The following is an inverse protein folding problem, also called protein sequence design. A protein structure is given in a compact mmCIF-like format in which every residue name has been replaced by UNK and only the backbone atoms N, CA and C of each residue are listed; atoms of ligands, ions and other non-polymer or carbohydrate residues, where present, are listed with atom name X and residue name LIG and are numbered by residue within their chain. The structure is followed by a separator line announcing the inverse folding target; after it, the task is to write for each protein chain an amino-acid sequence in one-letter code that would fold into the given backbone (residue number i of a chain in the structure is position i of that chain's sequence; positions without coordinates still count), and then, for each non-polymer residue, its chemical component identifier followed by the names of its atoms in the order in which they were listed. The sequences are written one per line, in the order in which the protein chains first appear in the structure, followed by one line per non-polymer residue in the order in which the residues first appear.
data_IF_601348117655
#
_entry.id   IF_601348117655
#
_cell.length_a   1.000
_cell.length_b   1.000
_cell.length_c   1.000
_cell.angle_alpha   90.00
_cell.angle_beta   90.00
_cell.angle_gamma   90.00
#
_symmetry.space_group_name_H-M   'P 1'
#
loop_
_entity.id
_entity.type
_entity.pdbx_description
1 polymer ?
#
# COMPACT_ATOMS: atom_id res chain seq x y z
N UNK A 1 22.53 1.34 -17.79
CA UNK A 1 22.37 2.92 -18.32
C UNK A 1 22.01 2.46 -20.16
N UNK A 2 21.23 2.72 -20.55
CA UNK A 2 21.58 3.11 -22.34
C UNK A 2 22.52 3.94 -22.21
N UNK A 3 23.38 3.44 -23.23
CA UNK A 3 24.65 4.68 -24.08
C UNK A 3 24.97 4.10 -25.85
N UNK A 4 24.69 5.13 -25.97
CA UNK A 4 25.13 5.35 -27.76
C UNK A 4 26.91 5.29 -27.77
N UNK A 5 27.11 4.57 -28.63
CA UNK A 5 28.80 4.10 -28.54
C UNK A 5 28.87 4.47 -30.72
N UNK A 6 29.34 5.46 -30.62
CA UNK A 6 29.52 5.82 -32.34
C UNK A 6 31.06 6.00 -32.85
N UNK A 7 32.07 4.99 -33.40
CA UNK A 7 32.84 4.93 -33.55
C UNK A 7 33.12 5.53 -35.05
N UNK A 8 33.98 6.20 -35.29
CA UNK A 8 34.76 6.92 -36.69
C UNK A 8 35.57 5.39 -37.52
N UNK A 9 35.33 5.35 -38.39
CA UNK A 9 35.52 4.40 -39.18
C UNK A 9 36.81 4.32 -40.13
N UNK A 10 37.42 5.94 -40.29
CA UNK A 10 38.88 6.08 -40.64
C UNK A 10 39.75 6.58 -39.46
N UNK A 11 39.22 7.23 -38.40
CA UNK A 11 40.36 7.41 -37.24
C UNK A 11 40.02 6.53 -35.76
N UNK A 12 39.17 5.46 -36.06
CA UNK A 12 38.87 4.59 -35.12
C UNK A 12 38.66 5.23 -33.45
N UNK A 13 38.63 6.30 -33.79
CA UNK A 13 37.72 7.15 -32.55
C UNK A 13 36.64 6.69 -32.18
N UNK A 14 36.44 6.57 -30.29
CA UNK A 14 35.46 5.98 -30.26
C UNK A 14 34.46 7.34 -29.35
N UNK A 15 33.55 7.38 -29.48
CA UNK A 15 32.28 8.46 -28.33
C UNK A 15 31.12 8.32 -28.04
N UNK A 16 31.17 8.05 -26.84
CA UNK A 16 29.95 7.26 -25.89
C UNK A 16 29.61 8.49 -25.43
N UNK A 17 27.68 8.54 -25.49
CA UNK A 17 26.84 9.22 -25.01
C UNK A 17 25.97 8.58 -23.77
N UNK A 18 25.83 8.51 -22.56
CA UNK A 18 24.82 7.79 -22.07
C UNK A 18 23.50 9.10 -21.94
N UNK A 19 22.31 8.42 -21.83
CA UNK A 19 21.28 8.59 -21.39
C UNK A 19 20.04 8.05 -20.43
N UNK A 20 19.84 8.93 -19.62
CA UNK A 20 18.83 7.75 -18.59
C UNK A 20 17.62 7.65 -19.26
N UNK A 21 16.98 6.10 -19.17
CA UNK A 21 16.04 5.88 -19.10
C UNK A 21 14.82 5.60 -18.15
N UNK A 22 13.64 6.66 -18.00
CA UNK A 22 12.82 5.82 -16.75
C UNK A 22 11.79 5.05 -17.70
N UNK A 23 11.64 3.85 -17.32
CA UNK A 23 10.59 2.99 -17.75
C UNK A 23 9.67 3.35 -16.46
N UNK A 24 8.34 3.44 -17.04
CA UNK A 24 7.23 3.72 -16.48
C UNK A 24 6.15 2.75 -16.23
N UNK A 25 5.49 1.69 -15.66
CA UNK A 25 4.75 1.16 -15.94
C UNK A 25 3.02 2.02 -16.55
N UNK A 26 2.23 1.27 -17.02
CA UNK A 26 0.86 2.06 -17.69
C UNK A 26 0.11 2.25 -16.37
N UNK A 27 0.37 1.55 -15.15
CA UNK A 27 -0.23 1.65 -13.78
C UNK A 27 0.41 2.16 -12.98
N UNK A 28 1.34 3.47 -13.16
CA UNK A 28 2.02 4.16 -12.49
C UNK A 28 1.15 5.53 -12.19
N UNK A 29 0.47 5.74 -12.97
CA UNK A 29 -0.70 7.05 -12.84
C UNK A 29 -1.76 7.06 -13.03
N UNK A 30 -2.69 7.51 -12.44
CA UNK A 30 -4.14 7.19 -12.72
C UNK A 30 -5.29 6.96 -11.57
N UNK A 31 -6.25 6.64 -11.86
CA UNK A 31 -7.45 6.11 -10.51
C UNK A 31 -7.56 5.05 -10.87
N UNK A 32 -7.79 4.36 -9.29
CA UNK A 32 -8.18 3.06 -8.92
C UNK A 32 -9.31 2.94 -9.16
N UNK A 33 -10.47 1.43 -9.31
CA UNK A 33 -11.69 1.50 -9.20
C UNK A 33 -11.83 0.46 -8.21
N UNK A 34 -12.78 -0.05 -7.34
CA UNK A 34 -13.46 -1.09 -6.80
C UNK A 34 -14.55 -0.96 -7.16
N UNK A 35 -14.82 -2.18 -7.19
CA UNK A 35 -16.53 -2.95 -7.49
C UNK A 35 -16.44 -4.47 -7.47
N UNK A 36 -17.45 -4.95 -7.59
CA UNK A 36 -17.60 -5.94 -8.26
C UNK A 36 -18.05 -6.56 -9.80
N UNK A 37 -17.56 -7.60 -9.98
CA UNK A 37 -17.47 -8.07 -11.15
C UNK A 37 -19.40 -9.20 -11.55
N UNK A 38 -19.47 -8.85 -12.48
CA UNK A 38 -20.71 -9.84 -12.71
C UNK A 38 -21.08 -11.07 -11.98
N UNK A 39 -20.29 -11.74 -11.57
CA UNK A 39 -20.70 -12.92 -10.06
C UNK A 39 -20.51 -12.55 -8.91
N UNK A 40 -20.43 -11.03 -8.78
CA UNK A 40 -20.27 -10.67 -7.27
C UNK A 40 -18.99 -11.02 -6.40
N UNK A 41 -17.97 -11.19 -7.34
CA UNK A 41 -16.21 -10.86 -6.94
C UNK A 41 -15.96 -9.28 -6.80
N UNK A 42 -15.10 -9.03 -5.95
CA UNK A 42 -14.46 -8.18 -6.03
C UNK A 42 -13.30 -7.70 -7.28
N UNK A 43 -13.42 -6.95 -7.76
CA UNK A 43 -13.00 -6.19 -9.53
C UNK A 43 -12.35 -4.86 -8.83
N UNK A 44 -10.44 -4.74 -9.87
CA UNK A 44 -10.02 -3.60 -9.17
C UNK A 44 -10.12 -3.23 -10.65
N UNK A 45 -10.49 -2.23 -11.26
CA UNK A 45 -10.09 -1.71 -12.41
C UNK A 45 -9.05 -0.24 -12.20
N UNK A 46 -8.54 0.22 -13.65
CA UNK A 46 -7.19 1.52 -13.76
C UNK A 46 -8.35 2.41 -14.78
N UNK A 47 -8.09 3.33 -14.36
CA UNK A 47 -8.14 4.21 -16.06
C UNK A 47 -6.67 5.05 -15.55
N UNK A 48 -6.04 4.70 -16.16
CA UNK A 48 -4.37 4.80 -16.27
C UNK A 48 -4.39 6.13 -17.47
N UNK A 49 -3.67 7.21 -16.86
CA UNK A 49 -3.10 8.41 -17.59
C UNK A 49 -1.77 8.88 -17.84
N UNK A 50 -0.92 7.90 -18.62
CA UNK A 50 0.47 7.99 -18.78
C UNK A 50 0.74 9.27 -20.02
N UNK A 51 0.22 9.94 -20.99
CA UNK A 51 -0.28 10.26 -21.85
C UNK A 51 -1.56 10.50 -22.47
N UNK A 52 -2.13 9.03 -22.49
CA UNK A 52 -3.66 9.02 -23.47
C UNK A 52 -4.36 8.14 -21.96
N UNK A 53 -5.74 8.58 -21.91
CA UNK A 53 -6.31 7.72 -21.21
C UNK A 53 -6.63 6.34 -21.46
N UNK A 54 -5.55 4.90 -20.73
CA UNK A 54 -6.16 3.88 -20.58
C UNK A 54 -6.96 3.30 -19.73
N UNK A 55 -7.93 2.30 -20.44
CA UNK A 55 -8.51 1.56 -19.07
C UNK A 55 -8.24 0.45 -19.22
N UNK A 56 -7.67 -0.18 -17.54
CA UNK A 56 -6.93 -1.41 -17.67
C UNK A 56 -8.15 -2.36 -16.71
N UNK A 57 -8.73 -3.30 -16.82
CA UNK A 57 -9.77 -3.96 -16.68
C UNK A 57 -8.86 -5.53 -15.45
N UNK A 58 -9.75 -5.07 -14.46
CA UNK A 58 -9.43 -6.80 -13.85
C UNK A 58 -8.19 -6.75 -13.32
N UNK A 59 -7.63 -5.83 -12.28
CA UNK A 59 -6.36 -5.64 -11.91
C UNK A 59 -5.89 -7.04 -11.25
N UNK A 60 -7.25 -7.62 -10.47
CA UNK A 60 -6.63 -8.45 -9.19
C UNK A 60 -6.87 -9.84 -10.19
N UNK A 61 -7.03 -9.96 -11.50
CA UNK A 61 -7.14 -11.27 -12.55
C UNK A 61 -5.79 -12.11 -12.00
N UNK A 62 -5.74 -13.54 -11.09
CA UNK A 62 -4.60 -14.06 -11.36
C UNK A 62 -3.07 -13.75 -10.15
N UNK A 63 -3.46 -12.65 -9.53
CA UNK A 63 -2.64 -11.63 -8.63
C UNK A 63 -1.99 -12.42 -7.40
N UNK A 64 -2.26 -13.55 -7.57
CA UNK A 64 -1.93 -14.61 -5.80
C UNK A 64 -3.34 -14.65 -4.77
N UNK A 65 -4.36 -13.85 -5.02
CA UNK A 65 -5.03 -13.70 -3.75
C UNK A 65 -6.12 -14.70 -4.27
N UNK A 66 -7.17 -14.92 -3.69
CA UNK A 66 -8.40 -15.56 -3.53
C UNK A 66 -9.15 -15.00 -4.49
N UNK A 67 -10.37 -15.43 -4.76
CA UNK A 67 -11.64 -14.30 -5.27
C UNK A 67 -12.26 -14.12 -3.24
N UNK A 68 -12.45 -12.72 -3.65
CA UNK A 68 -13.17 -11.86 -2.51
C UNK A 68 -14.30 -11.90 -2.54
N UNK A 69 -15.24 -11.10 -1.81
CA UNK A 69 -16.58 -10.37 -1.63
C UNK A 69 -16.50 -9.03 -0.93
N UNK A 70 -17.57 -8.51 -1.40
CA UNK A 70 -18.09 -7.38 -1.08
C UNK A 70 -17.00 -5.99 -0.47
N UNK A 71 -16.41 -5.98 -1.69
CA UNK A 71 -15.58 -4.71 -1.82
C UNK A 71 -15.70 -3.33 -0.90
N UNK A 72 -14.90 -3.04 0.05
CA UNK A 72 -15.31 -1.55 1.04
C UNK A 72 -14.35 -0.61 0.23
N UNK A 73 -12.93 -0.82 0.02
CA UNK A 73 -12.56 0.38 -0.27
C UNK A 73 -11.07 0.21 -0.76
N UNK A 74 -10.08 1.10 -1.36
CA UNK A 74 -8.76 0.95 -1.88
C UNK A 74 -7.80 1.89 -0.43
N UNK A 75 -7.02 1.57 0.23
CA UNK A 75 -6.53 2.41 1.16
C UNK A 75 -4.59 2.27 0.20
N UNK A 76 -3.97 3.15 0.03
CA UNK A 76 -2.60 3.01 -0.22
C UNK A 76 -2.17 3.72 1.79
N UNK A 77 -1.14 2.93 1.50
CA UNK A 77 -0.02 3.33 2.85
C UNK A 77 1.47 3.28 2.27
N UNK A 78 1.78 4.54 2.52
CA UNK A 78 3.69 4.71 2.16
C UNK A 78 3.64 6.29 2.61
N UNK A 79 5.08 6.66 2.44
CA UNK A 79 5.71 8.33 2.88
C UNK A 79 6.82 8.42 1.78
N UNK A 80 6.11 9.33 1.13
CA UNK A 80 6.91 10.18 -0.05
C UNK A 80 8.66 10.51 0.59
N UNK A 81 8.42 10.76 2.12
CA UNK A 81 9.27 10.87 2.58
C UNK A 81 11.04 9.69 3.08
N UNK A 82 10.27 8.34 2.56
CA UNK A 82 11.24 7.61 3.02
C UNK A 82 11.20 6.68 1.50
N UNK A 83 11.77 6.99 0.65
CA UNK A 83 12.48 6.39 -0.30
C UNK A 83 12.72 5.02 -0.07
N UNK A 84 14.26 5.14 0.82
CA UNK A 84 14.91 3.86 1.55
C UNK A 84 13.71 2.72 1.95
N UNK A 85 12.19 3.60 2.17
CA UNK A 85 11.20 2.63 3.26
C UNK A 85 10.38 1.92 2.13
N UNK A 86 10.72 1.78 0.65
CA UNK A 86 9.86 1.32 -0.45
C UNK A 86 8.92 -0.35 0.41
N UNK A 87 9.78 -0.75 1.27
CA UNK A 87 9.26 -2.04 1.98
C UNK A 87 7.53 -1.29 2.66
N UNK A 88 7.70 -0.25 2.71
CA UNK A 88 6.33 -0.01 3.53
C UNK A 88 5.23 0.38 2.71
N UNK A 89 5.18 1.00 1.31
CA UNK A 89 4.30 1.28 0.37
C UNK A 89 3.30 -0.24 0.08
N UNK A 90 2.07 -0.24 0.60
CA UNK A 90 1.38 -1.17 0.00
C UNK A 90 0.34 -0.61 -0.44
N UNK A 91 -0.34 -1.60 -1.53
CA UNK A 91 -1.87 -0.97 -2.24
C UNK A 91 -3.20 -2.17 -1.12
N UNK A 92 -3.78 -1.58 -0.48
CA UNK A 92 -5.06 -2.13 0.31
C UNK A 92 -6.34 -2.46 -0.46
N UNK A 93 -6.73 -3.82 -0.72
CA UNK A 93 -7.94 -4.06 -0.57
C UNK A 93 -8.53 -4.40 0.06
N UNK A 94 -9.54 -3.49 0.92
CA UNK A 94 -10.51 -3.54 1.77
C UNK A 94 -11.67 -4.60 1.59
N UNK A 95 -12.11 -5.68 1.69
CA UNK A 95 -13.11 -6.12 2.05
C UNK A 95 -13.62 -6.74 3.06
N UNK A 96 -15.07 -7.39 2.74
CA UNK A 96 -16.11 -8.34 3.52
C UNK A 96 -15.37 -9.52 4.45
N UNK A 97 -14.68 -10.12 3.33
CA UNK A 97 -14.55 -11.38 3.25
C UNK A 97 -13.05 -11.43 4.14
N UNK A 98 -11.73 -10.35 3.69
CA UNK A 98 -10.72 -10.17 4.23
C UNK A 98 -9.76 -9.03 3.33
N UNK A 99 -9.30 -8.13 3.93
CA UNK A 99 -8.27 -7.08 3.42
C UNK A 99 -6.63 -7.94 3.29
N UNK A 100 -6.25 -7.63 2.15
CA UNK A 100 -4.88 -7.99 1.73
C UNK A 100 -4.54 -6.66 1.20
N UNK A 101 -3.03 -6.76 1.33
CA UNK A 101 -2.30 -5.66 0.42
C UNK A 101 -1.73 -6.28 -0.92
N UNK A 102 -1.28 -5.72 -1.94
CA UNK A 102 -0.80 -5.84 -3.01
C UNK A 102 0.59 -5.21 -3.21
N UNK A 103 1.57 -5.62 -4.21
CA UNK A 103 2.20 -4.89 -4.51
C UNK A 103 1.85 -4.05 -4.99
N UNK A 104 1.91 -2.34 -5.29
CA UNK A 104 1.94 -0.94 -5.88
C UNK A 104 2.15 -0.88 -7.64
N UNK A 105 3.14 -1.79 -7.75
CA UNK A 105 3.39 -1.53 -9.32
C UNK A 105 2.88 -2.83 -10.23
N UNK A 106 3.19 -4.16 -9.45
CA UNK A 106 2.53 -5.39 -9.99
C UNK A 106 1.38 -6.03 -10.00
N UNK A 107 0.69 -5.18 -8.94
CA UNK A 107 -0.62 -5.64 -8.29
C UNK A 107 -1.16 -7.29 -7.63
N UNK A 108 0.41 -7.89 -7.75
CA UNK A 108 0.02 -9.06 -6.94
C UNK A 108 0.56 -8.78 -5.51
N UNK A 109 -0.40 -10.32 -4.91
CA UNK A 109 -0.36 -9.94 -3.52
C UNK A 109 -0.11 -11.90 -2.93
N UNK A 110 0.21 -11.81 -1.97
CA UNK A 110 0.12 -13.29 -1.09
C UNK A 110 -0.94 -13.43 -0.32
N UNK A 111 -1.15 -14.77 0.00
CA UNK A 111 -2.02 -15.03 1.55
C UNK A 111 -1.70 -14.51 2.31
N UNK A 112 -0.54 -14.10 2.77
CA UNK A 112 0.05 -13.77 4.17
C UNK A 112 0.31 -12.52 4.01
N UNK A 113 -0.26 -11.40 3.08
CA UNK A 113 0.00 -9.94 3.09
C UNK A 113 -1.33 -9.76 3.73
N UNK A 114 -1.47 -9.66 4.88
CA UNK A 114 -2.39 -9.40 6.22
C UNK A 114 -2.02 -8.43 6.69
N UNK A 115 -3.03 -8.15 7.82
CA UNK A 115 -2.69 -6.75 8.28
C UNK A 115 -2.21 -7.20 9.71
N UNK A 116 -2.71 -8.39 10.28
CA UNK A 116 -2.04 -8.95 11.64
C UNK A 116 -1.02 -9.34 11.74
N UNK A 117 -0.47 -9.50 10.59
CA UNK A 117 1.18 -10.06 9.72
C UNK A 117 2.01 -8.50 10.62
N UNK A 118 1.52 -7.89 10.44
CA UNK A 118 2.47 -6.18 10.27
C UNK A 118 1.79 -5.72 12.24
N UNK A 119 1.07 -6.25 13.07
CA UNK A 119 0.79 -5.99 14.41
C UNK A 119 1.45 -6.93 15.21
N UNK A 120 2.31 -6.22 16.51
CA UNK A 120 3.13 -6.58 17.28
C UNK A 120 2.39 -6.17 18.72
N UNK A 121 1.14 -6.92 19.34
CA UNK A 121 0.58 -6.50 20.68
C UNK A 121 0.88 -7.99 21.66
N UNK A 122 1.00 -7.59 23.02
CA UNK A 122 0.87 -8.35 23.84
C UNK A 122 -0.08 -8.74 24.83
N UNK A 123 -0.78 -7.66 23.81
CA UNK A 123 -2.47 -7.63 24.56
C UNK A 123 -3.37 -8.82 23.65
N UNK A 124 -4.67 -8.85 24.28
CA UNK A 124 -6.24 -10.32 23.89
C UNK A 124 -5.98 -9.48 22.83
N UNK A 125 -6.14 -9.74 21.37
CA UNK A 125 -6.72 -8.83 19.91
C UNK A 125 -7.06 -9.84 19.03
N UNK A 126 -8.20 -10.04 18.08
CA UNK A 126 -8.39 -10.71 17.30
C UNK A 126 -7.17 -11.03 16.52
N UNK A 127 -7.45 -12.84 16.21
CA UNK A 127 -6.40 -12.93 15.18
C UNK A 127 -6.30 -12.63 13.92
N UNK A 128 -8.00 -12.06 13.71
CA UNK A 128 -7.32 -11.70 12.23
C UNK A 128 -8.37 -10.12 12.30
N UNK A 129 -7.55 -9.33 11.74
CA UNK A 129 -7.80 -7.81 11.50
C UNK A 129 -7.95 -7.58 10.33
N UNK A 130 -8.92 -7.24 10.45
CA UNK A 130 -9.65 -6.38 8.54
C UNK A 130 -9.15 -4.95 8.79
N UNK A 131 -8.29 -4.06 8.08
CA UNK A 131 -8.45 -2.54 8.26
C UNK A 131 -9.71 -2.57 7.95
N UNK A 132 -10.26 -1.27 8.26
CA UNK A 132 -11.70 -0.62 7.52
C UNK A 132 -10.85 1.14 7.15
N UNK A 133 -9.54 1.45 7.77
CA UNK A 133 -9.05 2.93 7.52
C UNK A 133 -7.64 2.59 7.68
N UNK A 134 -6.95 2.78 6.66
CA UNK A 134 -5.29 2.75 6.89
C UNK A 134 -5.14 4.87 5.96
N UNK A 135 -4.35 4.96 7.05
CA UNK A 135 -4.08 6.42 7.06
C UNK A 135 -2.46 6.58 6.82
N UNK A 136 -1.91 7.07 6.13
CA UNK A 136 -0.12 7.33 6.38
C UNK A 136 -0.19 8.95 6.15
N UNK A 137 0.83 9.51 6.93
CA UNK A 137 1.11 10.86 6.49
C UNK A 137 1.67 11.21 6.05
N UNK A 138 1.47 12.48 5.06
CA UNK A 138 1.67 12.59 3.46
C UNK A 138 2.32 14.02 3.47
N UNK A 139 2.14 15.04 4.43
CA UNK A 139 2.58 16.01 4.70
C UNK A 139 3.18 16.33 6.00
N UNK A 140 4.00 17.34 5.92
CA UNK A 140 4.54 17.64 7.49
C UNK A 140 5.14 16.97 7.94
N UNK A 141 5.95 15.79 7.90
CA UNK A 141 6.85 14.70 8.43
C UNK A 141 7.97 14.63 7.89
N UNK A 142 8.50 14.64 8.76
CA UNK A 142 10.07 13.89 8.42
C UNK A 142 10.59 12.47 7.78
N UNK A 143 11.74 11.56 8.09
CA UNK A 143 11.97 10.57 8.22
C UNK A 143 11.94 9.79 9.32
N UNK A 144 11.68 11.01 10.39
CA UNK A 144 11.75 10.56 11.76
C UNK A 144 10.33 10.17 12.24
N UNK A 145 9.50 11.19 12.04
CA UNK A 145 8.50 11.33 12.19
C UNK A 145 6.98 10.87 11.73
N UNK A 146 6.99 10.60 10.33
CA UNK A 146 6.03 9.79 9.59
C UNK A 146 5.43 8.59 10.69
N UNK A 147 4.02 9.00 10.34
CA UNK A 147 3.64 7.97 11.40
C UNK A 147 2.17 7.64 10.07
N UNK A 148 1.94 6.34 10.42
CA UNK A 148 0.37 5.80 9.70
C UNK A 148 -0.48 5.41 11.25
N UNK A 149 -1.76 5.48 10.42
CA UNK A 149 -3.01 4.93 11.62
C UNK A 149 -3.77 4.08 11.10
N UNK A 150 -3.81 3.10 11.57
CA UNK A 150 -4.79 1.69 11.00
C UNK A 150 -6.24 1.86 11.93
N UNK A 151 -7.55 1.69 11.93
CA UNK A 151 -8.72 0.93 12.43
C UNK A 151 -8.84 -0.23 11.78
N UNK A 152 -8.84 -1.40 12.50
CA UNK A 152 -9.02 -2.63 12.71
C UNK A 152 -10.25 -3.05 13.21
N UNK A 153 -11.30 -3.48 13.14
CA UNK A 153 -12.33 -4.49 14.33
C UNK A 153 -12.04 -3.65 15.51
N UNK A 154 -12.23 -2.43 15.07
CA UNK A 154 -12.50 -1.72 16.33
C UNK A 154 -11.71 -1.30 17.30
N UNK A 155 -10.62 -1.56 16.83
CA UNK A 155 -9.29 -1.01 17.36
C UNK A 155 -8.04 -0.06 16.60
N UNK A 156 -8.23 0.94 17.60
CA UNK A 156 -7.04 1.61 16.45
C UNK A 156 -5.40 1.21 16.76
N UNK A 157 -4.48 1.36 15.98
CA UNK A 157 -3.08 1.18 15.66
C UNK A 157 -2.63 2.35 15.33
N UNK A 158 -1.24 2.20 15.96
CA UNK A 158 -0.52 3.62 15.06
C UNK A 158 1.05 3.33 14.95
N UNK A 159 1.54 3.36 13.87
CA UNK A 159 2.80 3.00 13.72
C UNK A 159 3.95 4.26 13.64
N UNK A 160 4.85 4.43 13.98
CA UNK A 160 5.98 5.35 13.91
C UNK A 160 7.13 4.71 12.96
N UNK A 161 7.51 5.33 11.74
CA UNK A 161 8.51 4.76 10.94
C UNK A 161 9.75 4.26 11.65
N UNK A 162 10.20 5.38 12.21
CA UNK A 162 11.53 5.03 13.09
C UNK A 162 11.38 3.95 13.96
N UNK A 163 10.55 4.08 14.95
CA UNK A 163 10.67 3.23 16.20
C UNK A 163 10.28 2.11 15.99
N UNK A 164 9.28 1.82 15.14
CA UNK A 164 8.93 0.54 15.13
C UNK A 164 9.26 -0.40 14.17
N UNK A 165 10.23 0.32 13.01
CA UNK A 165 10.74 -0.97 12.22
C UNK A 165 9.53 -1.05 10.94
N UNK A 166 8.61 -0.83 11.22
CA UNK A 166 7.07 -0.88 10.49
C UNK A 166 5.74 -1.44 10.77
N UNK A 167 6.51 -1.83 11.99
CA UNK A 167 5.13 -2.77 12.87
C UNK A 167 4.25 -1.76 13.33
N UNK A 168 3.00 -2.34 13.43
CA UNK A 168 2.17 -1.59 14.07
C UNK A 168 1.81 -2.12 15.55
N UNK A 169 1.56 -1.24 16.61
CA UNK A 169 2.07 -1.68 18.29
C UNK A 169 0.81 -2.42 18.65
N UNK A 170 0.68 -1.97 20.25
CA UNK A 170 -0.71 -2.61 20.58
C UNK A 170 -1.48 -1.49 20.76
N UNK A 171 -3.06 -1.41 20.32
CA UNK A 171 -4.12 -0.92 20.29
C UNK A 171 -4.01 0.55 21.28
N UNK A 172 -4.35 1.56 20.54
CA UNK A 172 -4.28 2.83 21.42
C UNK A 172 -5.64 3.08 22.55
N UNK A 173 -6.53 2.25 22.20
CA UNK A 173 -7.83 2.50 22.91
C UNK A 173 -8.03 1.83 23.98
N UNK A 174 -7.23 1.75 25.04
CA UNK A 174 -7.14 1.43 26.17
C UNK A 174 -7.43 1.88 26.88
N UNK A 175 -8.35 1.56 28.26
CA UNK A 175 -8.31 2.37 29.54
C UNK A 175 -7.33 2.81 30.42
N UNK A 176 -7.19 3.73 31.09
CA UNK A 176 -6.27 4.98 31.59
C UNK A 176 -6.33 3.68 33.20
N UNK A 177 -7.21 3.23 33.73
CA UNK A 177 -7.08 2.49 34.88
C UNK A 177 -6.39 1.46 34.82
N UNK A 178 -6.66 0.85 33.44
CA UNK A 178 -6.31 -1.16 33.01
C UNK A 178 -5.39 -1.16 31.65
N UNK A 179 -4.60 -0.48 31.44
CA UNK A 179 -4.11 -0.36 30.07
C UNK A 179 -4.55 -2.02 29.46
N UNK A 180 -4.06 -2.61 30.37
CA UNK A 180 -4.68 -4.05 29.44
C UNK A 180 -5.86 -4.05 28.85
N UNK A 181 -7.08 -3.59 28.98
CA UNK A 181 -8.63 -4.11 28.90
C UNK A 181 -8.75 -2.79 27.79
N UNK A 182 -8.49 -3.69 26.97
CA UNK A 182 -9.53 -2.91 25.63
C UNK A 182 -11.35 -2.56 25.58
N UNK A 183 -11.05 -1.50 25.04
CA UNK A 183 -12.61 -0.94 24.23
C UNK A 183 -12.93 -1.15 22.68
N UNK A 184 -13.70 -1.45 22.02
CA UNK A 184 -13.85 -1.13 20.40
C UNK A 184 -14.31 0.26 20.44
N UNK A 185 -13.53 0.77 19.15
CA UNK A 185 -14.41 2.08 18.75
C UNK A 185 -14.02 2.35 17.39
N UNK A 186 -15.38 2.89 17.06
CA UNK A 186 -14.96 3.28 15.18
C UNK A 186 -15.03 4.68 14.98
N UNK A 187 -13.72 4.91 14.96
CA UNK A 187 -13.57 6.12 14.69
C UNK A 187 -13.39 6.71 13.30
N UNK A 188 -13.78 7.86 13.04
CA UNK A 188 -13.63 8.52 12.04
C UNK A 188 -12.56 8.94 11.74
N UNK A 189 -11.52 8.69 10.98
CA UNK A 189 -10.39 9.39 10.36
C UNK A 189 -10.45 10.50 8.80
N UNK A 190 -9.89 11.41 9.47
CA UNK A 190 -9.57 12.77 8.47
C UNK A 190 -8.19 12.95 7.81
N UNK A 191 -7.98 13.00 6.99
CA UNK A 191 -6.57 13.50 6.24
C UNK A 191 -6.85 14.67 5.75
N UNK A 192 -5.99 15.49 6.64
CA UNK A 192 -6.01 16.99 6.06
C UNK A 192 -4.67 17.48 5.36
#
# INVERSE_FOLDING_TARGET
MPHLKVRDKQTGLLWMNYTSLTVRTEVGLGWLLIGEDAEGYVNVDMIAMPNDTIVINNLLSNNGLPRLKGPKSIMYTGSPYASYLAPYEKLWIATEDRSYYVNTSTFEGELTNVFETMVYSYLDIPEQLNPVHLLSQRTGGSMNTSRSVACAEGFVFNISSLLSGGDYANPLNRTADAPEKLFKAYPYIFAF
#
